data_IF_074026127376
#
_entry.id   IF_074026127376
#
_cell.length_a   1.000
_cell.length_b   1.000
_cell.length_c   1.000
_cell.angle_alpha   90.00
_cell.angle_beta   90.00
_cell.angle_gamma   90.00
#
_symmetry.space_group_name_H-M   'P 1'
#
loop_
_entity.id
_entity.type
_entity.pdbx_description
1 polymer ?
#
# COMPACT_ATOMS: atom_id res chain seq x y z
N UNK A 1 -4.15 17.75 -24.69
CA UNK A 1 -3.96 16.56 -24.42
C UNK A 1 -4.15 16.68 -22.47
N UNK A 2 -4.62 15.16 -22.15
CA UNK A 2 -5.76 14.94 -21.06
C UNK A 2 -5.12 15.22 -19.94
N UNK A 3 -5.07 16.42 -18.77
CA UNK A 3 -4.28 16.23 -17.52
C UNK A 3 -4.46 15.00 -16.59
N UNK A 4 -5.76 14.06 -17.03
CA UNK A 4 -5.55 12.90 -16.01
C UNK A 4 -4.47 11.84 -16.06
N UNK A 5 -4.37 11.07 -15.29
CA UNK A 5 -4.03 10.11 -15.11
C UNK A 5 -4.98 8.87 -15.45
N UNK A 6 -3.91 7.71 -16.57
CA UNK A 6 -4.90 6.86 -17.17
C UNK A 6 -4.77 5.63 -16.41
N UNK A 7 -5.94 4.39 -15.80
CA UNK A 7 -5.28 3.37 -15.31
C UNK A 7 -5.14 2.34 -16.24
N UNK A 8 -3.87 1.78 -16.50
CA UNK A 8 -3.18 0.45 -17.25
C UNK A 8 -3.22 -0.89 -16.53
N UNK A 9 -3.37 -0.61 -15.45
CA UNK A 9 -3.88 -2.14 -14.67
C UNK A 9 -3.80 -1.78 -13.49
N UNK A 10 -4.80 -2.76 -13.07
CA UNK A 10 -5.91 -2.88 -11.57
C UNK A 10 -6.12 -4.38 -11.43
N UNK A 11 -4.96 -5.22 -11.03
CA UNK A 11 -5.30 -6.52 -10.59
C UNK A 11 -4.76 -6.79 -9.57
N UNK A 12 -5.69 -7.74 -8.77
CA UNK A 12 -5.63 -8.73 -7.45
C UNK A 12 -5.29 -9.92 -7.90
N UNK A 13 -3.64 -10.59 -7.79
CA UNK A 13 -3.59 -11.92 -8.66
C UNK A 13 -3.24 -12.30 -7.30
N UNK A 14 -4.26 -13.88 -6.88
CA UNK A 14 -4.15 -14.43 -5.96
C UNK A 14 -3.00 -15.75 -6.09
N UNK A 15 -2.08 -15.59 -5.32
CA UNK A 15 -1.02 -16.78 -4.95
C UNK A 15 -1.02 -17.71 -4.67
N UNK A 16 -2.10 -17.67 -3.73
CA UNK A 16 -2.42 -18.97 -2.52
C UNK A 16 -3.77 -19.09 -1.76
N UNK A 17 -4.51 -19.69 -0.90
CA UNK A 17 -5.43 -19.51 -0.11
C UNK A 17 -5.43 -18.20 0.29
N UNK A 18 -4.68 -17.75 0.95
CA UNK A 18 -4.62 -16.35 2.05
C UNK A 18 -3.45 -15.42 1.09
N UNK A 19 -2.78 -15.77 0.16
CA UNK A 19 -1.93 -14.96 -0.38
C UNK A 19 -2.74 -14.49 -1.66
N UNK A 20 -2.18 -12.58 -1.79
CA UNK A 20 -2.06 -12.14 -3.08
C UNK A 20 -1.12 -10.99 -3.26
N UNK A 21 -1.06 -11.03 -4.60
CA UNK A 21 -0.85 -9.50 -4.93
C UNK A 21 -1.58 -8.58 -5.29
N UNK A 22 -1.96 -7.35 -4.91
CA UNK A 22 -2.06 -6.26 -5.27
C UNK A 22 -1.54 -5.48 -6.42
N UNK A 23 -1.76 -5.19 -7.57
CA UNK A 23 -1.08 -4.25 -8.81
C UNK A 23 -1.91 -3.40 -9.64
N UNK A 24 -1.59 -2.06 -9.05
CA UNK A 24 -1.71 -0.53 -9.91
C UNK A 24 -0.50 -0.21 -10.70
N UNK A 25 -1.14 0.08 -11.74
CA UNK A 25 -0.74 0.64 -12.91
C UNK A 25 -1.23 1.84 -13.60
N UNK A 26 -0.50 3.30 -13.36
CA UNK A 26 -1.13 4.31 -13.88
C UNK A 26 -0.08 5.00 -14.97
N UNK A 27 -0.62 5.48 -15.96
CA UNK A 27 0.10 6.13 -16.54
C UNK A 27 -0.43 7.99 -16.52
N UNK A 28 0.33 8.80 -15.98
CA UNK A 28 0.48 10.21 -15.91
C UNK A 28 0.63 11.25 -16.90
N UNK A 29 0.30 12.39 -16.75
CA UNK A 29 0.46 13.18 -17.81
C UNK A 29 1.90 13.66 -18.09
N UNK A 30 2.38 13.58 -17.15
CA UNK A 30 3.98 14.32 -16.72
C UNK A 30 5.02 13.20 -15.87
N UNK A 31 5.97 13.23 -16.25
CA UNK A 31 6.93 12.30 -15.22
C UNK A 31 7.08 12.46 -13.94
N UNK A 32 6.73 11.13 -13.07
CA UNK A 32 6.52 11.47 -11.59
C UNK A 32 7.92 11.63 -11.26
N UNK A 33 7.99 12.82 -9.90
CA UNK A 33 9.33 13.65 -9.69
C UNK A 33 10.10 12.21 -9.39
N UNK A 34 11.67 12.46 -9.75
CA UNK A 34 12.34 11.65 -8.91
C UNK A 34 12.43 10.77 -10.45
N UNK A 35 11.63 10.38 -11.25
CA UNK A 35 11.64 9.81 -12.27
C UNK A 35 12.01 9.94 -13.47
N UNK A 36 12.51 8.65 -14.41
CA UNK A 36 12.84 9.50 -15.90
C UNK A 36 11.01 8.63 -16.74
N UNK A 37 10.19 8.00 -16.19
CA UNK A 37 9.33 7.68 -16.95
C UNK A 37 7.47 8.45 -16.22
N UNK A 38 6.66 7.91 -17.39
CA UNK A 38 5.50 8.74 -16.58
C UNK A 38 4.49 7.71 -16.60
N UNK A 39 5.05 6.76 -15.41
CA UNK A 39 4.52 5.82 -14.71
C UNK A 39 4.17 6.05 -12.83
N UNK A 40 2.57 5.60 -12.66
CA UNK A 40 3.05 6.02 -11.13
C UNK A 40 2.24 4.49 -11.06
N UNK A 41 2.80 3.84 -9.30
CA UNK A 41 2.44 2.56 -9.19
C UNK A 41 2.12 2.42 -8.02
N UNK A 42 1.56 1.40 -7.77
CA UNK A 42 1.18 0.96 -6.07
C UNK A 42 1.41 -0.79 -6.24
N UNK A 43 2.33 -1.41 -5.48
CA UNK A 43 2.09 -2.72 -5.42
C UNK A 43 2.14 -3.00 -3.74
N UNK A 44 1.69 -4.32 -3.79
CA UNK A 44 1.58 -5.01 -2.63
C UNK A 44 1.79 -6.36 -2.56
N UNK A 45 2.09 -6.68 -1.49
CA UNK A 45 1.90 -8.57 -1.67
C UNK A 45 1.69 -8.67 -0.19
N UNK A 46 0.21 -9.37 -0.12
CA UNK A 46 -0.51 -9.21 1.36
C UNK A 46 -0.80 -10.95 1.97
N UNK A 47 -0.23 -11.12 2.72
CA UNK A 47 -0.60 -12.83 3.31
C UNK A 47 -1.22 -12.11 4.87
N UNK A 48 -2.90 -13.02 4.21
CA UNK A 48 -4.32 -12.71 4.91
C UNK A 48 -4.09 -13.77 6.38
N UNK A 49 -4.68 -13.97 7.23
CA UNK A 49 -4.36 -14.67 8.83
C UNK A 49 -2.94 -14.38 9.31
N UNK A 50 -2.97 -13.78 9.54
CA UNK A 50 -1.43 -12.91 10.13
C UNK A 50 -2.20 -12.80 11.90
N UNK A 51 -3.70 -11.81 12.10
CA UNK A 51 -4.27 -11.05 12.66
C UNK A 51 -4.03 -9.89 12.82
N UNK A 52 -4.37 -8.93 13.67
CA UNK A 52 -3.39 -8.04 14.12
C UNK A 52 -2.28 -7.64 14.08
N UNK A 53 -1.55 -6.97 13.12
CA UNK A 53 -0.12 -6.19 13.53
C UNK A 53 0.10 -5.05 12.91
N UNK A 54 1.04 -4.46 13.51
CA UNK A 54 1.89 -3.25 12.76
C UNK A 54 3.10 -3.12 12.18
N UNK A 55 3.33 -2.26 11.01
CA UNK A 55 4.49 -2.30 10.95
C UNK A 55 4.93 -1.37 11.20
N UNK A 56 6.33 -1.18 12.33
CA UNK A 56 7.48 -0.26 12.86
C UNK A 56 8.61 -0.18 11.78
N UNK A 57 8.51 0.35 10.91
CA UNK A 57 9.41 0.28 9.51
C UNK A 57 9.70 -1.21 8.81
N UNK A 58 10.93 -1.48 9.04
CA UNK A 58 11.12 -3.25 8.69
C UNK A 58 10.57 -3.81 9.46
N UNK A 59 10.08 -3.78 10.81
CA UNK A 59 9.58 -4.99 11.58
C UNK A 59 8.56 -4.61 11.75
N UNK A 60 7.81 -5.79 12.04
CA UNK A 60 6.10 -6.47 11.98
C UNK A 60 6.51 -6.49 13.35
N UNK A 61 4.98 -6.34 14.10
CA UNK A 61 4.88 -6.47 15.79
C UNK A 61 3.12 -6.66 15.53
N UNK A 62 2.87 -7.53 16.75
CA UNK A 62 1.65 -7.63 17.00
C UNK A 62 0.80 -6.60 17.43
N UNK A 63 -0.19 -6.65 16.90
CA UNK A 63 -0.96 -5.21 17.24
C UNK A 63 -2.18 -5.74 18.22
N UNK A 64 -2.76 -4.98 19.34
CA UNK A 64 -3.85 -5.28 20.25
C UNK A 64 -4.77 -4.32 20.35
N UNK A 65 -5.94 -4.89 19.45
CA UNK A 65 -7.01 -3.88 19.00
C UNK A 65 -7.54 -3.21 20.43
N UNK A 66 -7.99 -1.74 21.15
CA UNK A 66 -8.40 -1.23 21.75
C UNK A 66 -9.74 -0.70 21.07
N UNK A 67 -9.57 -0.16 19.78
CA UNK A 67 -10.90 0.70 19.12
C UNK A 67 -10.51 1.49 18.00
N UNK A 68 -11.12 1.48 17.17
CA UNK A 68 -10.76 2.39 15.45
C UNK A 68 -10.01 3.52 15.49
N UNK A 69 -10.34 4.43 16.89
CA UNK A 69 -9.98 5.95 17.52
C UNK A 69 -8.19 5.98 17.61
N UNK A 70 -8.33 4.63 18.66
CA UNK A 70 -6.91 4.08 19.19
C UNK A 70 -6.05 3.47 18.02
N UNK A 71 -6.67 2.99 16.83
CA UNK A 71 -5.25 2.66 15.98
C UNK A 71 -5.49 3.02 14.62
N UNK A 72 -6.13 4.20 14.70
CA UNK A 72 -5.89 5.54 13.66
C UNK A 72 -4.65 6.45 14.09
N UNK A 73 -4.76 6.58 15.65
CA UNK A 73 -4.25 7.39 16.55
C UNK A 73 -2.31 6.57 16.60
N UNK A 74 -2.74 5.56 16.97
CA UNK A 74 -1.06 4.35 16.55
C UNK A 74 -0.48 4.46 15.08
N UNK A 75 -1.55 4.03 14.53
CA UNK A 75 -0.68 4.39 12.95
C UNK A 75 -0.02 5.20 12.47
N UNK A 76 -1.10 7.03 12.91
CA UNK A 76 -0.24 8.19 12.63
C UNK A 76 1.09 8.03 13.10
N UNK A 77 1.26 7.59 14.61
CA UNK A 77 2.33 7.77 15.49
C UNK A 77 3.65 6.84 14.82
N UNK A 78 2.80 6.13 14.36
CA UNK A 78 4.26 5.25 13.31
C UNK A 78 4.39 5.46 12.35
N UNK A 79 3.97 6.02 11.29
CA UNK A 79 4.23 7.00 10.35
C UNK A 79 5.01 8.30 10.29
N UNK A 80 4.81 8.85 11.34
CA UNK A 80 5.66 10.27 11.66
C UNK A 80 6.83 9.44 12.63
N UNK A 81 7.46 8.49 13.04
CA UNK A 81 8.57 8.26 13.14
C UNK A 81 9.65 7.08 12.60
N UNK A 82 8.74 6.98 10.77
CA UNK A 82 9.95 6.47 9.97
C UNK A 82 10.26 7.40 9.11
#
# INVERSE_FOLDING_TARGET
MSDKAERLLKERIKLGEDVFADVSVWTVPERVRGSTHRYKYALAYVVAGKGDHRHLGTVEAPYVFVSIDQLIDDFWTDVTQL
#
